data_IF_333548869712
#
_entry.id   IF_333548869712
#
_cell.length_a   1.000
_cell.length_b   1.000
_cell.length_c   1.000
_cell.angle_alpha   90.00
_cell.angle_beta   90.00
_cell.angle_gamma   90.00
#
_symmetry.space_group_name_H-M   'P 1'
#
loop_
_entity.id
_entity.type
_entity.pdbx_description
1 polymer ?
#
# COMPACT_ATOMS: atom_id res chain seq x y z
N UNK A 1 18.67 18.46 15.26
CA UNK A 1 17.80 17.84 15.57
C UNK A 1 16.34 17.74 14.52
N UNK A 2 16.36 17.34 13.28
CA UNK A 2 15.17 17.45 12.59
C UNK A 2 13.92 17.21 13.96
N UNK A 3 12.89 17.81 13.91
CA UNK A 3 11.66 17.26 14.59
C UNK A 3 11.25 16.83 13.16
N UNK A 4 10.53 15.18 13.52
CA UNK A 4 9.77 14.83 12.28
C UNK A 4 8.45 15.08 12.87
N UNK A 5 7.68 16.27 12.26
CA UNK A 5 6.41 16.49 12.15
C UNK A 5 4.88 15.19 11.61
N UNK A 6 5.36 14.21 11.32
CA UNK A 6 4.82 12.98 11.03
C UNK A 6 4.85 11.91 11.61
N UNK A 7 4.50 12.09 13.14
CA UNK A 7 4.44 10.71 13.89
C UNK A 7 3.13 9.92 13.63
N UNK A 8 1.88 10.22 12.96
CA UNK A 8 0.57 9.69 12.87
C UNK A 8 0.57 9.16 11.56
N UNK A 9 1.45 8.30 11.49
CA UNK A 9 1.05 7.95 9.89
C UNK A 9 0.22 6.56 10.28
N UNK A 10 -0.50 6.34 9.72
CA UNK A 10 -2.14 5.60 9.64
C UNK A 10 -1.57 3.91 9.57
N UNK A 11 -1.60 2.64 10.08
CA UNK A 11 -1.40 1.48 9.78
C UNK A 11 -1.33 1.16 8.34
N UNK A 12 -2.30 1.53 7.42
CA UNK A 12 -2.19 1.07 6.60
C UNK A 12 -1.10 2.25 5.27
N UNK A 13 -1.11 3.19 6.06
CA UNK A 13 -0.08 4.03 5.23
C UNK A 13 1.30 3.61 5.62
N UNK A 14 2.03 2.80 6.75
CA UNK A 14 3.33 2.74 7.17
C UNK A 14 3.26 1.27 6.23
N UNK A 15 2.21 0.30 5.95
CA UNK A 15 2.34 -0.51 5.06
C UNK A 15 2.97 -0.76 3.68
N UNK A 16 2.94 0.47 3.15
CA UNK A 16 2.89 0.88 1.80
C UNK A 16 4.37 0.10 0.80
N UNK A 17 5.08 -0.10 2.33
CA UNK A 17 6.47 -0.09 1.19
C UNK A 17 6.55 -1.74 0.85
N UNK A 18 5.43 -2.49 1.62
CA UNK A 18 5.16 -4.00 1.33
C UNK A 18 4.84 -4.22 0.10
N UNK A 19 4.88 -5.05 -0.93
CA UNK A 19 4.39 -5.36 -1.77
C UNK A 19 2.57 -5.97 -1.69
N UNK A 20 1.69 -5.48 -2.12
CA UNK A 20 0.14 -5.29 -1.39
C UNK A 20 -0.26 -4.28 -0.75
N UNK A 21 0.68 -3.79 -0.17
CA UNK A 21 0.31 -2.85 1.32
C UNK A 21 -0.40 -1.84 0.37
N UNK A 22 -0.51 -0.85 -0.72
CA UNK A 22 -1.65 0.00 -0.75
C UNK A 22 -2.75 -0.42 -0.82
N UNK A 23 -2.91 -1.62 -2.13
CA UNK A 23 -4.06 -2.20 -2.08
C UNK A 23 -4.54 -2.64 -0.98
N UNK A 24 -4.05 -3.35 -0.10
CA UNK A 24 -4.57 -3.68 1.12
C UNK A 24 -5.34 -2.43 1.79
N UNK A 25 -4.45 -1.12 2.10
CA UNK A 25 -5.12 0.50 2.53
C UNK A 25 -6.02 0.88 1.88
N UNK A 26 -6.46 0.80 0.66
CA UNK A 26 -7.18 1.23 -0.36
C UNK A 26 -8.66 0.05 0.15
N UNK A 27 -8.16 -1.07 -0.11
CA UNK A 27 -9.69 -2.36 0.57
C UNK A 27 -9.74 -1.97 1.69
N UNK A 28 -9.13 -1.89 2.67
CA UNK A 28 -9.89 -1.13 4.23
C UNK A 28 -10.79 0.04 4.22
N UNK A 29 -10.24 0.63 3.43
CA UNK A 29 -10.95 2.22 3.45
C UNK A 29 -12.24 1.75 2.47
N UNK A 30 -12.35 1.15 1.59
CA UNK A 30 -13.44 0.38 1.18
C UNK A 30 -14.41 -0.28 1.77
N UNK A 31 -13.78 -0.97 2.31
CA UNK A 31 -14.20 -1.98 3.52
C UNK A 31 -15.66 -1.30 4.84
N UNK A 32 -14.46 -0.22 5.07
CA UNK A 32 -14.97 1.03 6.27
C UNK A 32 -15.88 1.74 5.71
N UNK A 33 -15.95 2.35 4.73
CA UNK A 33 -16.38 3.77 4.02
C UNK A 33 -17.60 3.54 3.23
N UNK A 34 -17.36 2.10 2.41
CA UNK A 34 -17.99 1.94 1.07
C UNK A 34 -18.32 0.55 1.05
N UNK A 35 -19.27 -0.11 2.10
CA UNK A 35 -19.08 -1.55 2.68
C UNK A 35 -20.29 -2.56 1.47
N UNK A 36 -20.70 -1.77 0.61
CA UNK A 36 -21.11 -2.51 -0.37
C UNK A 36 -20.93 -2.42 -1.65
N UNK A 37 -19.60 -1.81 -1.98
CA UNK A 37 -18.79 -1.74 -3.33
C UNK A 37 -17.69 -2.68 -2.56
N UNK A 38 -17.95 -3.82 -3.89
CA UNK A 38 -16.66 -5.31 -4.09
C UNK A 38 -15.76 -4.82 -4.55
N UNK A 39 -14.59 -4.69 -4.35
CA UNK A 39 -13.26 -4.79 -5.42
C UNK A 39 -12.69 -5.88 -5.50
N UNK A 40 -12.39 -5.71 -6.65
CA UNK A 40 -11.67 -6.91 -7.33
C UNK A 40 -9.78 -6.40 -7.30
N UNK A 41 -9.03 -6.85 -6.79
CA UNK A 41 -7.78 -6.89 -6.83
C UNK A 41 -6.75 -7.83 -7.42
N UNK A 42 -5.91 -7.03 -8.08
CA UNK A 42 -4.79 -7.68 -9.08
C UNK A 42 -3.42 -7.10 -8.57
N UNK A 43 -2.18 -8.00 -8.03
CA UNK A 43 -1.04 -7.86 -7.70
C UNK A 43 -0.37 -8.04 -8.83
N UNK A 44 0.32 -6.83 -9.30
CA UNK A 44 1.90 -7.36 -10.39
C UNK A 44 3.43 -7.10 -9.55
N UNK A 45 4.03 -8.05 -9.48
CA UNK A 45 5.62 -7.73 -8.72
C UNK A 45 6.62 -8.37 -9.63
N UNK A 46 7.06 -6.60 -10.11
CA UNK A 46 8.29 -6.83 -11.27
C UNK A 46 7.32 -6.20 -12.64
N UNK A 47 8.52 -5.43 -12.73
CA UNK A 47 8.33 -5.17 -14.35
C UNK A 47 7.53 -6.05 -15.69
N UNK A 48 8.23 -7.09 -15.48
CA UNK A 48 7.12 -7.88 -16.48
C UNK A 48 5.98 -8.60 -15.88
N UNK A 49 5.73 -8.91 -14.91
CA UNK A 49 4.46 -8.89 -14.54
C UNK A 49 3.63 -7.70 -14.29
N UNK A 50 4.13 -6.51 -13.78
CA UNK A 50 3.46 -5.87 -14.41
C UNK A 50 2.89 -4.90 -15.90
N UNK A 51 3.62 -5.63 -16.54
CA UNK A 51 3.66 -5.09 -18.37
C UNK A 51 2.89 -6.48 -18.74
N UNK A 52 2.61 -7.56 -18.37
CA UNK A 52 1.74 -8.31 -18.53
C UNK A 52 0.49 -8.18 -18.30
N UNK A 53 0.25 -7.57 -17.06
CA UNK A 53 -1.32 -7.22 -16.29
C UNK A 53 -2.00 -5.98 -17.12
N UNK A 54 -0.79 -5.23 -17.37
CA UNK A 54 -1.63 -3.50 -17.91
C UNK A 54 -1.76 -4.54 -19.37
N UNK A 55 -1.37 -5.10 -19.88
CA UNK A 55 -1.49 -6.13 -20.99
C UNK A 55 -3.21 -6.24 -21.18
N UNK A 56 -3.19 -7.57 -20.04
CA UNK A 56 -4.55 -7.68 -19.55
C UNK A 56 -5.59 -6.80 -19.59
N UNK A 57 -5.15 -5.71 -18.81
CA UNK A 57 -6.27 -4.64 -18.47
C UNK A 57 -6.60 -3.64 -20.24
N UNK A 58 -5.33 -3.44 -20.70
CA UNK A 58 -5.94 -2.90 -21.74
C UNK A 58 -6.68 -3.92 -22.97
N UNK A 59 -6.77 -4.92 -23.00
CA UNK A 59 -7.72 -6.25 -23.60
C UNK A 59 -9.13 -5.99 -22.59
N UNK A 60 -9.22 -5.35 -22.14
CA UNK A 60 -10.69 -5.01 -20.92
C UNK A 60 -10.78 -6.51 -20.38
N UNK A 61 -10.03 -7.21 -19.93
CA UNK A 61 -9.87 -8.70 -18.74
C UNK A 61 -10.10 -7.74 -17.43
N UNK A 62 -9.40 -6.99 -17.01
CA UNK A 62 -9.06 -6.90 -15.48
C UNK A 62 -10.35 -5.70 -15.26
N UNK A 63 -11.59 -5.47 -16.07
CA UNK A 63 -12.50 -4.05 -15.82
C UNK A 63 -13.10 -4.00 -14.21
N UNK A 64 -12.80 -2.91 -13.72
CA UNK A 64 -13.30 -3.15 -12.51
C UNK A 64 -12.56 -3.20 -11.41
N UNK A 65 -11.07 -4.19 -11.44
CA UNK A 65 -10.28 -4.42 -11.11
C UNK A 65 -9.67 -2.97 -10.80
N UNK A 66 -8.89 -3.01 -9.30
CA UNK A 66 -7.88 -2.19 -8.14
C UNK A 66 -6.35 -2.93 -9.08
N UNK A 67 -5.53 -2.05 -9.79
CA UNK A 67 -4.53 -2.71 -9.82
C UNK A 67 -3.15 -2.19 -8.97
N UNK A 68 -2.94 -2.90 -8.33
CA UNK A 68 -1.14 -2.28 -7.64
C UNK A 68 -0.17 -2.70 -8.72
N UNK A 69 0.76 -2.43 -8.74
CA UNK A 69 2.48 -2.36 -9.70
C UNK A 69 3.72 -1.96 -8.50
N UNK A 70 4.15 -3.22 -8.47
CA UNK A 70 5.15 -2.80 -7.92
C UNK A 70 6.61 -3.20 -8.62
N UNK A 71 7.36 -2.05 -8.94
CA UNK A 71 8.71 -2.71 -9.62
C UNK A 71 9.51 -3.67 -9.07
N UNK A 72 9.82 -3.47 -8.00
CA UNK A 72 10.57 -4.51 -6.74
C UNK A 72 9.50 -5.57 -6.58
N UNK A 73 10.46 -6.99 -6.57
CA UNK A 73 9.38 -8.03 -5.97
C UNK A 73 9.47 -8.13 -4.71
N UNK A 74 8.30 -7.95 -3.91
CA UNK A 74 8.07 -7.94 -2.21
C UNK A 74 7.93 -6.12 -1.95
N UNK A 75 7.99 -5.50 -2.86
CA UNK A 75 7.57 -3.93 -2.42
C UNK A 75 9.21 -3.32 -2.35
N UNK A 76 9.03 -1.98 -1.91
CA UNK A 76 9.73 -1.00 -1.57
C UNK A 76 11.11 -1.94 -0.85
N UNK A 77 10.59 -2.26 0.48
CA UNK A 77 11.27 -3.41 1.63
C UNK A 77 12.16 -3.94 1.01
N UNK A 78 12.13 -4.70 -0.11
CA UNK A 78 13.09 -5.65 -1.31
C UNK A 78 13.60 -5.03 -2.31
N UNK A 79 13.82 -3.67 -2.02
CA UNK A 79 14.51 -3.00 -3.26
C UNK A 79 15.94 -2.92 -3.59
N UNK A 80 16.37 -2.10 -4.27
CA UNK A 80 18.24 -2.42 -4.57
C UNK A 80 18.66 -1.69 -3.59
N UNK A 81 17.80 -0.87 -2.78
CA UNK A 81 18.82 0.40 -1.94
C UNK A 81 18.77 -0.15 -0.38
N UNK A 82 17.76 -1.69 -0.25
CA UNK A 82 17.85 -2.00 1.07
C UNK A 82 18.97 -2.65 1.85
N UNK A 83 19.33 -2.24 2.66
CA UNK A 83 20.59 -2.55 3.95
C UNK A 83 20.55 -3.50 4.54
N UNK A 84 18.81 -4.41 4.79
CA UNK A 84 18.84 -5.59 5.29
C UNK A 84 17.88 -6.71 4.77
N UNK A 85 17.93 -8.30 5.29
CA UNK A 85 17.22 -8.91 4.86
C UNK A 85 16.01 -8.71 4.58
N UNK A 86 15.23 -9.33 3.36
CA UNK A 86 13.99 -9.00 3.23
C UNK A 86 12.90 -9.49 4.16
N UNK A 87 13.23 -10.63 4.69
CA UNK A 87 12.41 -11.15 5.91
C UNK A 87 12.64 -10.59 7.21
N UNK A 88 13.62 -9.96 7.49
CA UNK A 88 13.39 -9.18 8.06
C UNK A 88 12.90 -7.32 8.49
N UNK A 89 13.11 -7.35 7.28
CA UNK A 89 12.32 -6.19 6.69
C UNK A 89 10.98 -6.51 7.23
N UNK A 90 10.14 -7.93 6.52
CA UNK A 90 9.00 -7.67 6.82
C UNK A 90 8.50 -7.78 8.14
N UNK A 91 9.42 -8.47 8.92
CA UNK A 91 9.20 -8.66 10.14
C UNK A 91 9.08 -7.10 10.68
N UNK A 92 9.76 -6.47 10.95
CA UNK A 92 9.85 -4.91 11.33
C UNK A 92 9.46 -4.05 10.75
N UNK A 93 8.60 -4.21 9.37
CA UNK A 93 7.42 -3.35 8.91
C UNK A 93 6.21 -3.87 9.60
N UNK A 94 5.45 -5.39 9.48
CA UNK A 94 4.79 -5.92 10.33
C UNK A 94 4.63 -4.97 11.55
N UNK A 95 5.74 -4.79 12.63
CA UNK A 95 5.89 -4.82 14.11
C UNK A 95 5.37 -2.85 14.14
N UNK A 96 5.90 -2.43 12.96
CA UNK A 96 5.89 -0.70 12.64
C UNK A 96 4.18 -0.60 12.50
N UNK A 97 3.35 -1.23 11.51
CA UNK A 97 1.84 -1.15 11.09
C UNK A 97 1.14 -1.24 12.10
N UNK A 98 1.71 -2.52 13.07
CA UNK A 98 0.69 -3.05 14.38
C UNK A 98 1.17 -1.62 15.58
N UNK A 99 1.94 -1.04 15.35
CA UNK A 99 2.49 -0.37 16.45
C UNK A 99 1.39 1.40 16.44
N UNK A 100 0.86 1.34 14.86
CA UNK A 100 0.18 2.52 14.65
C UNK A 100 -1.05 2.53 15.81
N UNK A 101 -1.22 3.70 16.34
CA UNK A 101 -3.01 4.30 16.35
C UNK A 101 -3.98 4.17 16.09
N UNK A 102 -3.98 4.53 14.81
CA UNK A 102 -4.84 4.89 13.53
C UNK A 102 -4.92 3.96 12.93
N UNK A 103 -5.48 2.84 12.44
CA UNK A 103 -5.28 1.64 11.38
C UNK A 103 -5.71 2.21 9.69
N UNK A 104 -6.72 3.18 9.77
CA UNK A 104 -6.69 3.86 8.34
C UNK A 104 -7.05 5.12 8.77
N UNK A 105 -6.94 6.00 7.21
CA UNK A 105 -7.32 7.37 7.50
C UNK A 105 -8.42 7.45 7.80
N UNK A 106 -9.10 9.04 7.89
CA UNK A 106 -10.10 9.42 7.94
C UNK A 106 -10.89 9.22 6.94
N UNK A 107 -12.32 9.63 6.53
CA UNK A 107 -12.85 9.58 5.48
C UNK A 107 -12.78 10.99 4.44
N UNK A 108 -13.14 12.04 5.81
CA UNK A 108 -12.83 13.37 5.32
C UNK A 108 -11.24 13.66 5.95
N UNK A 109 -10.96 14.49 5.26
CA UNK A 109 -9.75 15.06 5.65
C UNK A 109 -10.05 15.89 6.49
N UNK A 110 -10.02 16.49 7.73
CA UNK A 110 -9.69 18.11 8.48
C UNK A 110 -8.60 18.81 7.78
N UNK A 111 -9.38 19.84 6.97
CA UNK A 111 -8.55 20.71 6.58
C UNK A 111 -7.36 20.95 7.68
N UNK A 112 -6.36 20.90 7.14
CA UNK A 112 -5.10 20.93 8.02
C UNK A 112 -4.58 22.45 7.39
N UNK A 113 -5.00 23.05 8.55
CA UNK A 113 -4.37 24.46 8.16
C UNK A 113 -3.09 24.87 8.95
N UNK A 114 -2.48 25.02 7.63
CA UNK A 114 -1.06 24.94 7.21
C UNK A 114 -0.99 26.56 7.98
N UNK A 115 -0.49 26.72 9.09
CA UNK A 115 0.51 28.09 9.89
C UNK A 115 1.36 27.86 9.12
#
# INVERSE_FOLDING_TARGET
EAESSFHDATGAGRGYACAGGVAEAIEKCINEYYPDVEVSIEHAEGLAECKKTLTLAKAGRLNGCLIEGMGCPGGCIAGAGTNIPVLKAKKDLAAYVKNSTTPIPPKELEEIELE
#
